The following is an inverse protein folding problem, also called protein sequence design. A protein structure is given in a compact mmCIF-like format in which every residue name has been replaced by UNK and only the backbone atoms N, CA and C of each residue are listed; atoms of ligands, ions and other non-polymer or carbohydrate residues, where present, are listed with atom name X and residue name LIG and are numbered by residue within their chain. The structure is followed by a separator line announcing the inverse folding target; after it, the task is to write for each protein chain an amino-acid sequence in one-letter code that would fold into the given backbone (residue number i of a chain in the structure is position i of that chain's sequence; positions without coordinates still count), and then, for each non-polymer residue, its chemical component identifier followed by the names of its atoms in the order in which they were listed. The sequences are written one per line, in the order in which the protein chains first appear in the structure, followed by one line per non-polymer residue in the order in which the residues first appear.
data_IF_798467220337
#
_entry.id   IF_798467220337
#
_cell.length_a   1.000
_cell.length_b   1.000
_cell.length_c   1.000
_cell.angle_alpha   90.00
_cell.angle_beta   90.00
_cell.angle_gamma   90.00
#
_symmetry.space_group_name_H-M   'P 1'
#
loop_
_entity.id
_entity.type
_entity.pdbx_description
1 polymer ?
#
# COMPACT_ATOMS: atom_id res chain seq x y z
N UNK A 1 -40.31 52.08 -45.90
CA UNK A 1 -39.76 51.17 -46.36
C UNK A 1 -38.57 50.42 -46.74
N UNK A 2 -38.06 49.60 -45.52
CA UNK A 2 -36.47 49.35 -45.06
C UNK A 2 -36.43 47.51 -45.07
N UNK A 3 -36.61 47.16 -45.93
CA UNK A 3 -36.32 45.40 -45.55
C UNK A 3 -34.75 45.20 -46.23
N UNK A 4 -34.53 44.62 -44.19
CA UNK A 4 -33.44 44.33 -43.98
C UNK A 4 -33.13 42.44 -43.74
N UNK A 5 -32.48 41.45 -45.09
CA UNK A 5 -32.57 40.74 -45.01
C UNK A 5 -31.89 39.75 -43.65
N UNK A 6 -32.62 38.83 -43.40
CA UNK A 6 -32.24 38.09 -42.39
C UNK A 6 -31.17 36.44 -42.03
N UNK A 7 -29.93 37.14 -41.44
CA UNK A 7 -28.86 36.33 -41.69
C UNK A 7 -29.36 35.19 -40.85
N UNK A 8 -29.48 33.98 -41.47
CA UNK A 8 -29.98 32.15 -40.74
C UNK A 8 -28.15 32.15 -40.62
N UNK A 9 -28.23 31.88 -39.36
CA UNK A 9 -26.79 31.14 -38.46
C UNK A 9 -27.17 29.73 -38.07
N UNK A 10 -26.95 29.38 -39.47
CA UNK A 10 -26.89 27.53 -39.12
C UNK A 10 -25.56 26.76 -38.41
N UNK A 11 -26.26 27.39 -37.22
CA UNK A 11 -25.18 26.13 -36.39
C UNK A 11 -24.68 24.56 -36.66
N UNK A 12 -24.07 24.65 -37.32
CA UNK A 12 -22.64 23.41 -36.94
C UNK A 12 -22.84 22.94 -35.95
N UNK A 13 -23.66 21.66 -35.29
CA UNK A 13 -23.70 20.66 -34.26
C UNK A 13 -22.30 20.05 -34.87
N UNK A 14 -21.03 20.87 -34.28
CA UNK A 14 -19.89 19.58 -34.45
C UNK A 14 -20.09 18.75 -32.98
N UNK A 15 -20.37 17.41 -33.40
CA UNK A 15 -20.87 16.54 -32.55
C UNK A 15 -19.21 15.91 -32.55
N UNK A 16 -18.37 16.23 -31.75
CA UNK A 16 -17.29 15.69 -31.66
C UNK A 16 -17.64 14.79 -30.77
N UNK A 17 -17.54 13.42 -31.20
CA UNK A 17 -17.92 11.73 -30.46
C UNK A 17 -16.20 11.72 -29.95
N UNK A 18 -16.06 12.72 -28.50
CA UNK A 18 -15.49 11.95 -27.78
C UNK A 18 -15.40 10.44 -27.77
N UNK A 19 -14.00 9.71 -28.65
CA UNK A 19 -13.68 8.58 -28.44
C UNK A 19 -13.17 8.48 -27.23
N UNK A 20 -13.83 8.12 -26.08
CA UNK A 20 -13.38 7.96 -24.80
C UNK A 20 -12.02 6.67 -24.95
N UNK A 21 -10.98 7.41 -25.12
CA UNK A 21 -9.76 6.32 -24.54
C UNK A 21 -9.88 5.51 -23.29
N UNK A 22 -10.77 4.70 -23.58
CA UNK A 22 -11.25 3.56 -22.22
C UNK A 22 -9.96 2.67 -22.13
N UNK A 23 -9.13 2.64 -20.99
CA UNK A 23 -8.16 2.00 -20.75
C UNK A 23 -8.37 0.31 -20.92
N UNK A 24 -7.65 -0.70 -21.86
CA UNK A 24 -7.57 -1.79 -22.31
C UNK A 24 -6.76 -2.77 -21.03
N UNK A 25 -6.91 -4.26 -21.03
CA UNK A 25 -6.33 -5.06 -20.15
C UNK A 25 -4.45 -5.40 -20.31
N UNK A 26 -4.49 -4.52 -21.83
CA UNK A 26 -2.87 -4.89 -22.25
C UNK A 26 -2.15 -3.53 -21.69
N UNK A 27 -3.24 -2.15 -21.72
CA UNK A 27 -2.18 -1.16 -21.26
C UNK A 27 -2.32 -0.85 -19.52
N UNK A 28 -3.34 -1.50 -18.88
CA UNK A 28 -3.70 -1.45 -17.65
C UNK A 28 -2.62 -1.45 -16.71
N UNK A 29 -1.21 -2.20 -16.89
CA UNK A 29 -0.56 -2.29 -15.54
C UNK A 29 0.70 -0.94 -16.34
N UNK A 30 0.87 -0.64 -17.30
CA UNK A 30 1.40 0.97 -17.71
C UNK A 30 0.70 2.02 -17.23
N UNK A 31 -0.39 2.06 -17.27
CA UNK A 31 -1.56 2.97 -16.70
C UNK A 31 -1.58 3.00 -15.40
N UNK A 32 -1.72 1.91 -14.50
CA UNK A 32 -1.41 2.28 -13.28
C UNK A 32 -0.16 2.39 -12.54
N UNK A 33 0.53 1.66 -13.37
CA UNK A 33 2.44 2.41 -12.99
C UNK A 33 2.31 3.60 -13.05
N UNK A 34 1.77 4.46 -13.88
CA UNK A 34 2.03 5.90 -14.08
C UNK A 34 1.49 6.43 -13.07
N UNK A 35 -0.05 6.32 -12.75
CA UNK A 35 -0.69 6.70 -11.68
C UNK A 35 -0.28 6.75 -10.32
N UNK A 36 0.21 5.04 -9.97
CA UNK A 36 1.18 5.26 -9.01
C UNK A 36 2.35 6.37 -8.76
N UNK A 37 3.07 6.76 -10.03
CA UNK A 37 4.29 7.08 -10.01
C UNK A 37 3.86 8.97 -10.07
N UNK A 38 2.81 9.11 -10.62
CA UNK A 38 2.67 10.58 -10.43
C UNK A 38 1.92 10.56 -9.21
N UNK A 39 1.02 10.12 -8.01
CA UNK A 39 1.26 10.43 -6.76
C UNK A 39 2.61 10.01 -6.16
N UNK A 40 3.66 9.02 -5.75
CA UNK A 40 4.42 9.27 -5.20
C UNK A 40 5.21 10.15 -5.59
N UNK A 41 5.23 10.88 -7.17
CA UNK A 41 6.44 11.82 -7.11
C UNK A 41 6.00 12.71 -6.52
N UNK A 42 4.04 13.32 -6.32
CA UNK A 42 3.52 14.28 -5.75
C UNK A 42 3.73 14.45 -4.04
N UNK A 43 4.01 13.01 -3.55
CA UNK A 43 4.31 13.27 -2.20
C UNK A 43 5.75 13.14 -2.29
N UNK A 44 6.92 13.25 -3.08
CA UNK A 44 8.37 13.72 -2.38
C UNK A 44 9.04 12.39 -2.34
N UNK A 45 8.45 10.88 -2.92
CA UNK A 45 8.89 9.39 -2.58
C UNK A 45 10.00 9.58 -4.11
N UNK A 46 10.07 10.21 -4.81
CA UNK A 46 10.68 9.60 -6.16
C UNK A 46 10.97 11.72 -6.50
N UNK A 47 12.23 11.85 -6.84
CA UNK A 47 13.09 13.22 -7.29
C UNK A 47 12.07 12.79 -8.87
N UNK A 48 12.35 12.03 -9.29
CA UNK A 48 11.90 12.08 -10.96
C UNK A 48 11.26 10.85 -11.68
N UNK A 49 9.34 12.06 -12.01
CA UNK A 49 8.92 10.34 -12.20
C UNK A 49 9.44 9.09 -12.80
N UNK A 50 10.32 9.22 -13.89
CA UNK A 50 11.02 8.58 -15.08
C UNK A 50 11.73 7.29 -14.16
N UNK A 51 11.85 7.85 -12.68
CA UNK A 51 12.87 7.04 -11.70
C UNK A 51 12.20 6.08 -11.00
N UNK A 52 10.68 6.75 -11.18
CA UNK A 52 10.13 5.66 -9.95
C UNK A 52 9.39 4.29 -10.95
N UNK A 53 9.02 4.91 -12.12
CA UNK A 53 8.20 3.85 -13.30
C UNK A 53 9.54 2.68 -13.93
N UNK A 54 11.10 2.94 -13.47
CA UNK A 54 12.25 2.26 -13.55
C UNK A 54 11.98 1.20 -11.92
N UNK A 55 11.84 1.81 -11.26
CA UNK A 55 12.46 1.16 -9.74
C UNK A 55 10.32 0.05 -9.93
N UNK A 56 9.36 0.76 -10.23
CA UNK A 56 8.55 -0.07 -9.43
C UNK A 56 8.20 -1.45 -10.74
N UNK A 57 8.13 -0.60 -11.99
CA UNK A 57 8.38 -1.73 -13.16
C UNK A 57 7.25 -2.58 -13.19
N UNK A 58 6.00 -2.08 -13.07
CA UNK A 58 4.72 -3.47 -13.21
C UNK A 58 4.40 -3.48 -14.32
N UNK A 59 4.54 -3.09 -15.02
CA UNK A 59 4.38 -3.55 -16.55
C UNK A 59 5.15 -4.46 -17.30
N UNK A 60 6.30 -4.86 -16.24
CA UNK A 60 7.08 -6.00 -16.36
C UNK A 60 6.92 -7.30 -15.66
N UNK A 61 5.82 -7.07 -15.07
CA UNK A 61 5.28 -7.81 -13.52
C UNK A 61 5.22 -9.62 -14.44
N UNK A 62 5.45 -10.19 -14.10
CA UNK A 62 4.81 -11.81 -14.71
C UNK A 62 3.34 -11.81 -14.67
N UNK A 63 2.85 -11.60 -13.25
CA UNK A 63 2.18 -11.29 -12.70
C UNK A 63 0.73 -11.16 -13.34
N UNK A 64 1.15 -10.22 -14.35
CA UNK A 64 -0.08 -9.54 -15.22
C UNK A 64 0.13 -10.24 -16.75
N UNK A 65 0.89 -10.70 -17.02
CA UNK A 65 1.22 -11.19 -18.35
C UNK A 65 0.35 -12.86 -17.93
N UNK A 66 0.10 -13.16 -16.97
CA UNK A 66 -0.98 -14.12 -16.47
C UNK A 66 -2.39 -13.27 -16.37
N UNK A 67 -2.47 -12.82 -15.96
CA UNK A 67 -3.87 -12.15 -15.76
C UNK A 67 -4.65 -11.81 -17.20
N UNK A 68 -3.73 -11.35 -18.12
CA UNK A 68 -4.16 -10.78 -19.62
C UNK A 68 -4.46 -12.22 -20.33
N UNK A 69 -3.39 -13.11 -20.20
CA UNK A 69 -4.43 -14.60 -20.46
C UNK A 69 -5.35 -15.04 -19.44
N UNK A 70 -5.45 -14.89 -18.23
CA UNK A 70 -6.91 -15.29 -17.94
C UNK A 70 -8.35 -14.62 -18.27
N UNK A 71 -7.90 -13.10 -18.58
CA UNK A 71 -8.91 -12.14 -19.20
C UNK A 71 -9.21 -12.69 -20.04
N UNK A 72 -8.53 -13.10 -21.81
CA UNK A 72 -8.74 -13.57 -22.70
C UNK A 72 -9.34 -15.30 -22.73
N UNK A 73 -8.96 -15.63 -22.30
CA UNK A 73 -10.04 -16.91 -21.38
C UNK A 73 -11.11 -16.83 -20.99
N UNK A 74 -11.46 -15.56 -20.72
CA UNK A 74 -12.79 -15.57 -19.73
C UNK A 74 -12.97 -15.64 -18.53
N UNK A 75 -12.00 -16.19 -17.90
CA UNK A 75 -11.71 -16.45 -16.23
C UNK A 75 -11.73 -15.22 -15.46
N UNK A 76 -11.32 -13.92 -15.67
CA UNK A 76 -11.30 -12.99 -15.28
C UNK A 76 -11.88 -11.77 -16.15
N UNK A 77 -12.92 -11.20 -15.50
CA UNK A 77 -13.42 -9.96 -16.17
C UNK A 77 -12.30 -8.54 -15.86
N UNK A 78 -12.52 -7.58 -16.84
CA UNK A 78 -11.66 -6.62 -16.93
C UNK A 78 -12.30 -5.81 -16.81
N UNK A 79 -12.90 -4.30 -15.75
CA UNK A 79 -13.91 -3.28 -16.04
C UNK A 79 -13.17 -2.12 -16.21
N UNK A 80 -12.82 -2.16 -17.49
CA UNK A 80 -12.09 -0.13 -17.84
C UNK A 80 -12.55 0.77 -17.09
N UNK A 81 -13.90 0.71 -17.17
CA UNK A 81 -15.01 1.70 -15.71
C UNK A 81 -14.03 1.81 -14.98
N UNK A 82 -13.92 0.89 -14.14
CA UNK A 82 -13.20 0.75 -13.01
C UNK A 82 -11.71 0.84 -12.37
N UNK A 83 -10.82 0.68 -13.99
CA UNK A 83 -9.43 0.96 -14.00
C UNK A 83 -9.37 2.50 -14.31
N UNK A 84 -10.41 3.27 -14.78
CA UNK A 84 -10.15 4.95 -15.15
C UNK A 84 -10.51 5.86 -13.32
N UNK A 85 -11.15 4.55 -12.56
CA UNK A 85 -11.52 5.20 -11.61
C UNK A 85 -10.60 4.76 -10.19
N UNK A 86 -9.84 3.72 -10.58
CA UNK A 86 -9.09 3.46 -9.54
C UNK A 86 -7.86 4.04 -9.67
N UNK A 87 -7.54 4.45 -10.83
CA UNK A 87 -5.99 5.62 -11.35
C UNK A 87 -6.35 6.67 -10.68
N UNK A 88 -8.01 7.82 -11.29
CA UNK A 88 -8.56 8.92 -10.50
C UNK A 88 -8.24 8.43 -8.17
N UNK A 89 -8.76 7.87 -8.28
CA UNK A 89 -8.15 7.29 -6.84
C UNK A 89 -7.16 7.61 -6.29
N UNK A 90 -5.86 6.70 -6.78
CA UNK A 90 -4.78 6.63 -6.35
C UNK A 90 -4.12 8.46 -7.00
N UNK A 91 -4.19 9.28 -7.79
CA UNK A 91 -3.82 10.26 -8.21
C UNK A 91 -4.52 11.72 -6.85
N UNK A 92 -5.49 11.08 -6.72
CA UNK A 92 -6.11 11.83 -5.42
C UNK A 92 -5.90 12.07 -4.24
N UNK A 93 -5.09 10.94 -4.21
CA UNK A 93 -4.58 10.40 -2.84
C UNK A 93 -3.82 11.20 -1.97
N UNK A 94 -4.06 11.45 -1.08
CA UNK A 94 -3.24 12.53 0.21
C UNK A 94 -1.38 11.66 0.41
N UNK A 95 -0.97 12.67 1.05
CA UNK A 95 1.00 12.02 1.39
C UNK A 95 1.00 11.57 3.25
N UNK A 96 -0.61 11.15 3.42
CA UNK A 96 -0.62 11.08 4.97
C UNK A 96 -0.65 9.24 5.01
N UNK A 97 -0.69 8.64 4.57
CA UNK A 97 -0.58 7.17 4.40
C UNK A 97 0.95 6.55 3.03
N UNK A 98 1.62 6.04 3.37
CA UNK A 98 2.96 5.47 3.06
C UNK A 98 2.53 4.53 2.37
N UNK A 99 2.02 3.48 2.88
CA UNK A 99 1.90 2.00 1.99
C UNK A 99 -0.11 2.28 2.40
N UNK A 100 -0.58 2.63 1.02
CA UNK A 100 -1.55 2.16 1.08
C UNK A 100 -2.60 0.91 1.06
N UNK A 101 -3.21 0.43 2.15
CA UNK A 101 -3.70 -0.49 1.78
C UNK A 101 -4.72 -0.60 0.44
N UNK A 102 -5.03 -1.67 -0.02
CA UNK A 102 -5.48 -1.90 -1.33
C UNK A 102 -6.59 -0.28 -1.62
N UNK A 103 -6.54 -0.08 -2.59
CA UNK A 103 -7.43 1.20 -2.62
C UNK A 103 -8.75 0.71 -2.97
N UNK A 104 -9.71 0.62 -2.19
CA UNK A 104 -11.23 0.06 -2.68
C UNK A 104 -11.66 0.28 -4.02
N UNK A 105 -11.30 1.72 -4.65
CA UNK A 105 -11.83 1.95 -6.20
C UNK A 105 -11.10 1.00 -6.99
N UNK A 106 -9.97 -0.04 -6.62
CA UNK A 106 -9.06 -0.48 -7.55
C UNK A 106 -10.03 -2.20 -7.42
N UNK A 107 -10.40 -2.40 -6.55
CA UNK A 107 -10.92 -3.41 -6.08
C UNK A 107 -12.14 -4.52 -6.89
N UNK A 108 -12.80 -3.77 -7.39
CA UNK A 108 -13.85 -3.58 -8.79
C UNK A 108 -12.95 -3.80 -10.66
N UNK A 109 -12.09 -3.64 -10.59
CA UNK A 109 -10.84 -3.71 -12.02
C UNK A 109 -11.10 -5.33 -12.34
N UNK A 110 -10.58 -6.18 -11.43
CA UNK A 110 -10.65 -7.75 -12.14
C UNK A 110 -11.03 -8.32 -11.10
N UNK A 111 -12.31 -8.81 -12.01
CA UNK A 111 -13.35 -9.57 -10.96
C UNK A 111 -13.36 -11.26 -11.67
N UNK A 112 -12.66 -12.04 -10.48
CA UNK A 112 -12.98 -13.31 -10.66
C UNK A 112 -14.10 -13.86 -11.50
N UNK A 113 -14.20 -15.18 -12.50
CA UNK A 113 -15.49 -15.42 -12.80
C UNK A 113 -15.43 -17.07 -12.14
N UNK A 114 -14.38 -17.58 -11.66
CA UNK A 114 -14.46 -19.34 -11.48
C UNK A 114 -14.89 -19.27 -10.05
N UNK A 115 -16.46 -20.24 -9.93
CA UNK A 115 -16.72 -20.33 -9.03
C UNK A 115 -16.04 -21.57 -8.05
N UNK A 116 -16.89 -21.48 -6.86
CA UNK A 116 -16.33 -22.64 -5.90
C UNK A 116 -16.10 -23.91 -6.50
N UNK A 117 -14.54 -24.76 -6.38
CA UNK A 117 -14.27 -25.39 -6.71
C UNK A 117 -13.75 -25.84 -8.26
N UNK A 118 -13.76 -24.62 -8.50
CA UNK A 118 -13.19 -24.24 -10.21
C UNK A 118 -11.43 -24.06 -10.16
N UNK A 119 -11.37 -24.91 -11.00
CA UNK A 119 -9.64 -24.69 -11.18
C UNK A 119 -9.29 -23.01 -11.26
N UNK A 120 -8.08 -22.75 -10.69
CA UNK A 120 -7.38 -21.69 -10.51
C UNK A 120 -5.59 -21.86 -10.24
N UNK A 121 -5.12 -20.88 -11.06
CA UNK A 121 -3.82 -20.43 -10.75
C UNK A 121 -3.45 -19.58 -10.02
N UNK A 122 -4.54 -17.97 -9.80
CA UNK A 122 -4.52 -17.03 -8.71
C UNK A 122 -5.68 -16.79 -8.64
N UNK A 123 -5.71 -16.38 -7.36
CA UNK A 123 -7.20 -16.02 -6.61
C UNK A 123 -7.66 -14.80 -7.19
N UNK A 124 -7.24 -13.91 -8.18
CA UNK A 124 -8.10 -13.21 -9.20
C UNK A 124 -8.78 -13.52 -9.87
N UNK A 125 -8.58 -15.42 -10.40
CA UNK A 125 -9.63 -15.53 -10.96
C UNK A 125 -11.26 -16.32 -10.30
N UNK A 126 -11.14 -16.23 -8.74
CA UNK A 126 -12.08 -16.64 -7.98
C UNK A 126 -12.81 -15.65 -7.82
N UNK A 127 -14.41 -16.20 -8.06
CA UNK A 127 -15.20 -15.14 -8.06
C UNK A 127 -15.75 -15.21 -6.43
N UNK A 128 -16.43 -13.61 -5.95
CA UNK A 128 -17.18 -13.77 -4.77
C UNK A 128 -15.50 -13.22 -4.12
N UNK A 129 -14.73 -12.37 -4.27
CA UNK A 129 -13.41 -12.39 -3.10
C UNK A 129 -12.73 -13.75 -2.98
N UNK A 130 -13.29 -14.78 -3.85
CA UNK A 130 -12.27 -16.19 -3.67
C UNK A 130 -11.07 -15.91 -3.38
N UNK A 131 -10.30 -17.33 -2.63
CA UNK A 131 -8.99 -17.53 -2.80
C UNK A 131 -8.56 -18.86 -3.85
N UNK A 132 -7.55 -18.68 -4.38
CA UNK A 132 -7.04 -20.33 -5.15
C UNK A 132 -5.90 -21.31 -3.54
N UNK A 133 -6.87 -21.80 -3.83
CA UNK A 133 -6.32 -22.84 -2.86
C UNK A 133 -5.50 -24.00 -3.61
N UNK A 134 -4.26 -23.63 -3.01
CA UNK A 134 -3.30 -25.17 -3.59
C UNK A 134 -3.05 -26.03 -2.91
N UNK A 135 -3.17 -27.35 -3.56
CA UNK A 135 -2.55 -28.58 -2.25
C UNK A 135 -0.75 -28.32 -1.84
N UNK A 136 -0.63 -28.46 -0.58
CA UNK A 136 0.46 -28.25 -0.23
C UNK A 136 1.50 -29.24 -0.80
N UNK A 137 1.31 -30.36 -1.11
CA UNK A 137 2.06 -31.24 -1.70
C UNK A 137 2.46 -31.37 -3.38
N UNK A 138 2.09 -29.94 -4.01
CA UNK A 138 2.36 -29.21 -4.92
C UNK A 138 3.50 -28.89 -5.28
N UNK A 139 4.39 -29.49 -5.67
CA UNK A 139 6.14 -28.84 -5.63
C UNK A 139 6.52 -28.62 -7.28
N UNK A 140 5.23 -28.77 -8.42
CA UNK A 140 5.34 -28.31 -9.78
C UNK A 140 5.86 -27.04 -9.75
N UNK A 141 5.77 -26.20 -10.67
CA UNK A 141 6.19 -24.58 -11.20
C UNK A 141 4.25 -24.24 -11.16
N UNK A 142 3.27 -24.96 -11.85
CA UNK A 142 2.75 -24.45 -12.56
C UNK A 142 1.24 -25.54 -11.57
N UNK A 143 1.53 -25.19 -10.31
CA UNK A 143 0.11 -25.86 -9.35
C UNK A 143 -1.45 -25.18 -9.91
N UNK A 144 -2.07 -26.61 -10.51
CA UNK A 144 -3.73 -25.98 -10.15
C UNK A 144 -4.30 -25.96 -8.96
N UNK A 145 -4.67 -24.55 -8.32
CA UNK A 145 -5.74 -24.73 -6.99
C UNK A 145 -7.01 -24.80 -7.56
N UNK A 146 -7.70 -24.79 -6.11
CA UNK A 146 -9.49 -25.00 -6.61
C UNK A 146 -9.53 -23.53 -6.04
N UNK A 147 -10.51 -23.05 -6.30
CA UNK A 147 -11.32 -21.60 -5.94
C UNK A 147 -12.06 -21.84 -4.76
N UNK A 148 -11.75 -21.39 -3.72
CA UNK A 148 -12.48 -21.47 -2.27
C UNK A 148 -12.66 -20.28 -1.95
N UNK A 149 -14.07 -20.30 -2.06
CA UNK A 149 -15.00 -19.39 -1.48
C UNK A 149 -13.85 -18.82 -0.02
N UNK A 150 -13.43 -16.95 -0.34
CA UNK A 150 -13.01 -17.21 1.25
C UNK A 150 -13.67 -16.94 1.86
N UNK A 151 -13.03 -18.46 2.91
CA UNK A 151 -13.91 -19.49 3.50
C UNK A 151 -15.43 -18.48 4.83
N UNK A 152 -15.88 -19.05 4.07
CA UNK A 152 -17.11 -18.66 5.48
C UNK A 152 -16.11 -18.36 6.89
N UNK A 153 -16.50 -17.31 7.13
CA UNK A 153 -15.49 -17.49 8.59
C UNK A 153 -15.91 -18.70 9.63
N UNK A 154 -15.03 -19.20 9.55
CA UNK A 154 -14.84 -20.04 10.14
C UNK A 154 -15.93 -19.97 11.84
N UNK A 155 -16.77 -21.07 11.99
CA UNK A 155 -17.40 -20.85 13.19
C UNK A 155 -16.59 -21.33 14.28
N UNK A 156 -17.27 -20.88 15.63
CA UNK A 156 -16.56 -21.00 16.88
C UNK A 156 -16.78 -22.60 17.05
N UNK A 157 -15.42 -22.82 17.04
CA UNK A 157 -14.59 -24.28 17.61
C UNK A 157 -14.05 -25.06 16.69
N UNK A 158 -14.33 -24.58 15.40
CA UNK A 158 -13.76 -24.95 14.48
C UNK A 158 -11.98 -24.83 13.82
N UNK A 159 -11.07 -25.26 13.68
CA UNK A 159 -9.90 -25.30 13.77
C UNK A 159 -9.52 -23.81 12.64
N UNK A 160 -8.36 -23.63 12.89
CA UNK A 160 -8.37 -21.94 12.45
C UNK A 160 -6.89 -21.98 12.08
N UNK A 161 -6.38 -21.09 11.12
CA UNK A 161 -4.80 -20.72 10.57
C UNK A 161 -4.91 -20.39 9.41
N UNK A 162 -3.51 -19.83 9.11
CA UNK A 162 -3.06 -19.53 7.36
C UNK A 162 -4.31 -17.82 7.45
N UNK A 163 -4.77 -17.92 6.57
CA UNK A 163 -5.39 -16.95 5.94
C UNK A 163 -6.79 -16.79 6.31
N UNK A 164 -7.69 -17.58 6.84
CA UNK A 164 -8.96 -18.28 7.01
C UNK A 164 -9.08 -17.56 8.69
N UNK A 165 -10.26 -16.17 8.27
CA UNK A 165 -10.78 -15.93 9.39
C UNK A 165 -11.86 -16.58 10.10
N UNK A 166 -11.93 -16.13 12.06
CA UNK A 166 -13.13 -16.80 12.21
C UNK A 166 -14.38 -15.76 12.29
N UNK A 167 -15.66 -16.38 12.58
CA UNK A 167 -17.03 -15.29 12.24
C UNK A 167 -16.35 -14.20 12.68
N UNK A 168 -17.55 -13.08 12.59
CA UNK A 168 -16.95 -11.51 13.49
C UNK A 168 -17.23 -11.69 15.07
N UNK A 169 -17.23 -12.33 15.41
CA UNK A 169 -17.72 -11.97 17.31
C UNK A 169 -16.31 -13.27 17.56
N UNK A 170 -15.50 -13.98 16.55
CA UNK A 170 -14.57 -14.86 16.81
C UNK A 170 -13.23 -14.86 16.50
N UNK A 171 -12.07 -15.00 16.95
CA UNK A 171 -10.96 -15.16 16.43
C UNK A 171 -10.07 -16.32 16.75
N UNK A 172 -8.96 -16.45 16.60
CA UNK A 172 -8.25 -17.65 16.05
C UNK A 172 -7.42 -17.75 17.67
N UNK A 173 -7.35 -18.53 18.08
CA UNK A 173 -6.63 -18.74 19.18
C UNK A 173 -5.38 -19.63 19.23
N UNK A 174 -4.51 -18.50 19.32
CA UNK A 174 -3.14 -20.22 19.00
C UNK A 174 -2.30 -20.55 19.93
N UNK A 175 -3.08 -20.56 20.97
CA UNK A 175 -2.46 -20.49 22.60
C UNK A 175 -2.68 -22.24 22.89
N UNK A 176 -3.34 -22.67 21.64
CA UNK A 176 -3.58 -23.97 22.01
C UNK A 176 -2.91 -25.40 21.08
N UNK A 177 -2.39 -26.29 20.87
CA UNK A 177 -1.59 -26.82 20.01
C UNK A 177 -2.57 -27.29 18.72
N UNK A 178 -3.66 -27.22 18.69
CA UNK A 178 -4.59 -26.86 17.33
C UNK A 178 -5.55 -25.46 17.56
N UNK A 179 -4.81 -24.69 16.96
CA UNK A 179 -5.63 -23.29 17.02
C UNK A 179 -7.12 -23.50 16.60
N UNK A 180 -7.84 -22.98 17.03
CA UNK A 180 -9.33 -22.55 17.45
C UNK A 180 -9.98 -21.50 17.11
N UNK A 181 -11.50 -21.20 16.18
CA UNK A 181 -12.00 -19.89 16.59
C UNK A 181 -12.55 -20.09 17.94
N UNK A 182 -12.46 -19.35 18.62
CA UNK A 182 -12.88 -19.24 19.72
C UNK A 182 -13.88 -17.29 19.80
N UNK A 183 -14.80 -17.37 20.81
CA UNK A 183 -15.67 -16.51 20.68
C UNK A 183 -15.09 -15.04 21.47
N UNK A 184 -14.80 -13.95 21.21
CA UNK A 184 -14.08 -12.59 21.45
C UNK A 184 -15.39 -12.69 23.13
N UNK A 185 -14.57 -12.06 23.87
CA UNK A 185 -14.64 -11.26 25.23
C UNK A 185 -15.48 -10.66 24.70
N UNK A 186 -16.58 -10.38 25.36
CA UNK A 186 -17.11 -9.71 25.94
C UNK A 186 -17.26 -8.18 27.01
N UNK A 187 -17.46 -6.80 26.66
CA UNK A 187 -17.28 -6.10 28.00
C UNK A 187 -17.36 -6.37 29.54
N UNK A 188 -16.65 -6.46 30.39
CA UNK A 188 -16.43 -7.12 31.90
C UNK A 188 -15.98 -8.78 31.62
N UNK A 189 -16.19 -8.95 30.74
CA UNK A 189 -15.12 -10.60 30.52
C UNK A 189 -14.00 -10.61 31.45
N UNK A 190 -13.16 -11.94 31.47
CA UNK A 190 -11.80 -12.10 31.78
C UNK A 190 -10.91 -12.17 30.60
N UNK A 191 -9.73 -11.34 30.19
CA UNK A 191 -8.77 -11.21 29.07
C UNK A 191 -7.71 -11.41 29.62
N UNK A 192 -7.21 -11.87 30.99
CA UNK A 192 -6.07 -11.89 31.42
C UNK A 192 -4.90 -12.97 30.98
N UNK A 193 -5.66 -14.28 29.77
CA UNK A 193 -4.50 -14.69 29.54
C UNK A 193 -4.48 -14.57 27.68
N UNK A 194 -5.20 -12.94 27.23
CA UNK A 194 -4.78 -12.76 26.58
C UNK A 194 -5.61 -13.16 25.32
N UNK A 195 -6.70 -13.41 25.81
CA UNK A 195 -7.67 -13.45 24.75
C UNK A 195 -8.66 -12.21 24.62
N UNK A 196 -8.65 -11.77 22.82
CA UNK A 196 -9.33 -11.21 22.21
C UNK A 196 -10.52 -10.51 22.79
N UNK A 197 -10.89 -9.17 23.27
CA UNK A 197 -11.80 -8.91 23.74
C UNK A 197 -12.34 -8.53 21.89
N UNK A 198 -14.05 -8.57 22.01
CA UNK A 198 -15.03 -7.92 21.35
C UNK A 198 -14.95 -6.44 20.51
N UNK A 199 -14.83 -5.97 19.60
CA UNK A 199 -14.71 -4.92 18.57
C UNK A 199 -14.83 -3.76 19.42
N UNK A 200 -15.92 -3.98 20.17
CA UNK A 200 -16.12 -2.74 20.81
C UNK A 200 -15.42 -1.98 22.20
N UNK A 201 -14.67 -3.07 22.98
CA UNK A 201 -13.75 -3.46 23.86
C UNK A 201 -12.00 -3.41 23.65
N UNK A 202 -11.49 -3.32 24.68
CA UNK A 202 -10.04 -3.62 24.77
C UNK A 202 -9.52 -4.12 25.82
N UNK A 203 -8.90 -4.71 25.96
CA UNK A 203 -8.59 -5.61 27.11
C UNK A 203 -7.55 -4.55 27.91
N UNK A 204 -7.70 -4.18 29.69
CA UNK A 204 -6.68 -3.71 30.38
C UNK A 204 -5.61 -4.15 30.80
N UNK A 205 -5.65 -5.81 30.76
CA UNK A 205 -4.33 -6.66 30.98
C UNK A 205 -5.36 -7.61 31.62
N UNK A 206 -6.46 -7.39 32.57
CA UNK A 206 -7.50 -8.39 33.28
C UNK A 206 -8.66 -8.19 32.55
N UNK A 207 -9.77 -7.44 32.41
CA UNK A 207 -10.89 -7.23 31.82
C UNK A 207 -11.00 -6.88 30.76
N UNK A 208 -11.57 -7.20 30.32
CA UNK A 208 -12.27 -6.43 28.54
C UNK A 208 -13.44 -5.24 28.61
N UNK A 209 -13.14 -4.03 28.44
CA UNK A 209 -13.66 -3.07 28.95
C UNK A 209 -13.84 -1.82 27.90
N UNK A 210 -15.32 -1.75 27.75
CA UNK A 210 -15.62 -0.75 26.40
C UNK A 210 -14.88 0.33 26.26
N UNK A 211 -14.45 0.43 24.71
CA UNK A 211 -13.95 1.72 24.75
C UNK A 211 -14.20 2.63 25.05
N UNK A 212 -13.47 3.88 25.75
CA UNK A 212 -14.04 5.09 25.98
C UNK A 212 -13.09 5.93 24.91
N UNK A 213 -13.61 7.06 24.01
CA UNK A 213 -13.40 7.79 23.48
C UNK A 213 -12.60 8.86 24.63
N UNK A 214 -11.58 9.28 24.01
CA UNK A 214 -11.10 10.90 24.49
C UNK A 214 -10.44 11.87 23.55
N UNK A 215 -10.30 12.82 24.00
CA UNK A 215 -10.13 14.18 23.55
C UNK A 215 -9.02 13.78 23.23
N UNK A 216 -8.89 15.01 22.35
CA UNK A 216 -7.03 15.55 22.68
C UNK A 216 -6.39 16.34 23.40
N UNK A 217 -5.30 15.66 23.96
CA UNK A 217 -3.95 16.29 24.83
C UNK A 217 -4.52 14.63 26.58
N UNK A 218 -5.81 14.36 26.37
CA UNK A 218 -6.35 13.47 27.32
C UNK A 218 -5.36 12.19 27.38
N UNK A 219 -5.13 11.77 28.45
CA UNK A 219 -4.62 9.95 28.34
C UNK A 219 -5.14 9.22 27.67
N UNK A 220 -4.00 8.39 26.79
CA UNK A 220 -5.13 7.17 26.01
C UNK A 220 -3.69 6.13 26.47
N UNK A 221 -4.19 4.90 26.64
CA UNK A 221 -3.47 3.88 26.85
C UNK A 221 -3.27 2.81 25.98
N UNK A 222 -4.16 2.59 24.45
CA UNK A 222 -4.07 2.25 23.50
C UNK A 222 -4.67 0.52 23.61
N UNK A 223 -4.89 0.63 24.65
CA UNK A 223 -5.51 -1.12 24.85
C UNK A 223 -7.13 -0.71 24.86
N UNK A 224 -7.88 0.20 26.08
CA UNK A 224 -9.37 0.16 26.18
C UNK A 224 -9.76 2.27 25.70
N UNK A 225 -8.73 2.77 25.89
CA UNK A 225 -8.74 4.20 25.56
C UNK A 225 -8.83 4.33 23.75
N UNK A 226 -9.76 5.13 23.19
CA UNK A 226 -9.21 5.41 21.71
C UNK A 226 -9.42 6.88 21.67
N UNK A 227 -8.42 7.24 20.81
CA UNK A 227 -8.53 8.56 20.29
C UNK A 227 -9.92 9.31 19.21
N UNK A 228 -10.24 10.34 19.38
CA UNK A 228 -11.44 11.02 18.86
C UNK A 228 -11.02 11.20 17.61
N UNK A 229 -10.87 10.70 16.47
CA UNK A 229 -9.97 11.06 15.30
C UNK A 229 -10.31 12.69 14.81
N UNK A 230 -9.08 13.48 14.47
CA UNK A 230 -7.83 12.86 13.94
C UNK A 230 -6.40 12.65 14.42
N UNK A 231 -7.02 12.32 16.13
CA UNK A 231 -6.39 12.53 17.34
C UNK A 231 -5.23 10.94 16.63
N UNK A 232 -4.39 10.42 17.66
CA UNK A 232 -3.88 9.16 17.67
C UNK A 232 -3.40 9.34 18.85
N UNK A 233 -3.19 8.31 19.52
CA UNK A 233 -2.10 7.71 20.73
C UNK A 233 -0.87 7.60 20.48
N UNK A 234 -0.87 8.55 21.08
CA UNK A 234 1.19 8.93 21.16
C UNK A 234 2.28 8.80 22.64
N UNK A 235 3.26 8.20 22.51
CA UNK A 235 3.89 8.00 23.72
C UNK A 235 4.54 9.71 23.69
N UNK A 236 4.62 10.14 25.35
CA UNK A 236 5.54 11.41 25.51
C UNK A 236 6.48 10.84 26.33
N UNK A 237 7.73 11.99 26.37
CA UNK A 237 8.78 12.01 27.38
C UNK A 237 8.56 11.70 28.81
N UNK A 238 7.31 11.76 29.21
CA UNK A 238 7.19 11.16 30.58
C UNK A 238 6.31 9.88 31.06
N UNK A 239 6.70 8.78 30.06
CA UNK A 239 6.17 7.75 29.78
C UNK A 239 4.83 7.43 29.66
N UNK A 240 4.25 8.83 29.09
CA UNK A 240 2.24 9.25 29.30
C UNK A 240 2.17 9.20 27.72
N UNK A 241 1.00 8.19 27.47
CA UNK A 241 0.28 7.98 26.30
C UNK A 241 -0.79 9.08 25.83
N UNK A 242 -0.72 9.94 25.58
CA UNK A 242 -1.78 10.84 25.57
C UNK A 242 -2.35 10.93 23.57
N UNK A 243 -3.35 11.18 23.43
CA UNK A 243 -3.75 11.54 21.93
C UNK A 243 -2.97 13.60 21.46
N UNK A 244 -2.84 13.44 20.10
CA UNK A 244 -2.16 14.28 19.94
C UNK A 244 -2.50 14.33 18.14
N UNK A 245 -3.13 14.89 18.34
CA UNK A 245 -3.21 15.59 16.53
C UNK A 245 -1.58 15.46 15.81
N UNK A 246 -0.96 14.62 14.83
CA UNK A 246 0.26 15.06 14.18
C UNK A 246 0.00 15.82 13.47
N UNK A 247 0.95 16.71 13.52
CA UNK A 247 1.20 18.40 13.18
C UNK A 247 1.48 18.41 11.72
N UNK A 248 0.80 19.09 10.90
CA UNK A 248 1.14 19.35 9.38
C UNK A 248 1.97 19.99 8.74
N UNK A 249 2.03 19.84 8.11
CA UNK A 249 3.72 21.02 7.17
C UNK A 249 3.36 22.49 7.50
N UNK A 250 4.40 22.95 7.96
CA UNK A 250 4.92 24.17 8.86
C UNK A 250 3.97 24.21 10.00
N UNK A 251 3.75 23.55 10.52
CA UNK A 251 3.10 23.46 12.13
C UNK A 251 4.34 23.12 12.97
N UNK A 252 4.06 24.04 14.28
CA UNK A 252 5.00 23.57 15.24
C UNK A 252 5.40 21.98 15.52
N UNK A 253 6.64 21.33 15.57
CA UNK A 253 6.14 19.99 15.99
C UNK A 253 7.87 19.92 17.03
N UNK A 254 7.29 18.58 18.33
CA UNK A 254 8.24 18.45 19.14
C UNK A 254 9.28 17.23 18.83
N UNK A 255 9.99 16.75 18.47
CA UNK A 255 10.71 15.36 18.10
C UNK A 255 10.26 14.26 18.99
N UNK A 256 10.00 15.06 21.10
CA UNK A 256 9.25 13.87 21.71
C UNK A 256 7.69 13.96 21.44
N UNK A 257 7.45 14.39 20.28
CA UNK A 257 5.58 14.51 20.80
C UNK A 257 5.71 13.82 19.09
N UNK A 258 3.99 13.49 18.84
CA UNK A 258 3.84 12.97 17.14
C UNK A 258 4.62 13.06 16.26
N UNK A 259 4.90 12.32 15.20
CA UNK A 259 5.50 12.82 14.33
C UNK A 259 4.58 13.66 13.57
N UNK A 260 5.71 14.38 12.53
CA UNK A 260 4.49 14.97 11.21
C UNK A 260 3.33 14.62 10.62
N UNK A 261 2.71 14.53 9.94
CA UNK A 261 1.34 14.07 9.20
C UNK A 261 1.41 13.34 8.50
N UNK A 262 2.20 13.83 7.49
CA UNK A 262 2.90 13.38 6.00
C UNK A 262 4.45 12.62 6.41
N UNK A 263 4.43 11.60 6.03
CA UNK A 263 5.30 10.50 5.37
C UNK A 263 6.60 11.26 4.96
N UNK A 264 6.83 12.66 4.11
CA UNK A 264 7.69 13.18 3.64
C UNK A 264 8.05 14.54 4.15
N UNK A 265 7.71 14.20 5.53
CA UNK A 265 8.21 15.37 6.58
C UNK A 265 8.71 15.07 7.80
N UNK A 266 9.68 15.87 8.21
CA UNK A 266 10.04 15.39 9.81
C UNK A 266 10.24 17.00 10.47
N UNK A 267 10.23 16.50 11.97
CA UNK A 267 10.16 17.93 12.73
C UNK A 267 12.19 18.53 12.69
N UNK A 268 12.37 19.49 11.79
CA UNK A 268 13.58 20.04 12.01
C UNK A 268 13.42 20.55 13.58
N UNK A 269 14.90 20.59 14.24
CA UNK A 269 15.25 20.34 15.39
C UNK A 269 15.59 21.82 15.87
N UNK A 270 15.75 22.81 14.74
CA UNK A 270 16.32 23.83 14.34
C UNK A 270 15.06 25.01 14.54
N UNK A 271 14.34 24.70 13.50
CA UNK A 271 12.80 25.70 13.60
C UNK A 271 11.95 24.84 14.75
N UNK A 272 11.91 23.92 14.63
CA UNK A 272 10.72 23.44 15.66
C UNK A 272 9.72 23.28 15.04
N UNK A 273 9.18 22.93 13.09
CA UNK A 273 8.28 23.17 12.27
C UNK A 273 8.42 21.56 11.39
N UNK A 274 7.46 21.32 11.34
CA UNK A 274 7.16 20.40 10.33
C UNK A 274 7.82 20.94 8.93
N UNK A 275 8.98 20.00 8.26
CA UNK A 275 9.24 20.53 7.34
C UNK A 275 9.58 19.53 5.86
N UNK A 276 9.66 19.61 4.97
CA UNK A 276 10.10 18.07 4.01
C UNK A 276 11.20 17.66 4.22
N UNK A 277 10.91 16.50 3.79
CA UNK A 277 12.55 15.48 3.77
C UNK A 277 13.25 16.58 3.81
N UNK A 278 15.25 16.58 3.61
CA UNK A 278 16.30 16.79 2.87
C UNK A 278 16.60 16.32 1.22
N UNK A 279 16.07 16.95 0.58
CA UNK A 279 16.74 16.49 -0.79
C UNK A 279 18.09 16.78 -1.35
N UNK A 280 18.68 16.02 -1.98
CA UNK A 280 19.72 15.56 -2.44
C UNK A 280 20.64 16.81 -2.77
N UNK A 281 21.86 17.07 -1.55
CA UNK A 281 22.83 18.56 -1.74
C UNK A 281 22.26 18.81 -0.49
N UNK A 282 21.61 19.15 -0.33
CA UNK A 282 20.98 19.31 1.63
C UNK A 282 21.42 18.81 2.59
N UNK A 283 21.82 19.32 3.70
CA UNK A 283 22.24 18.82 5.19
C UNK A 283 21.25 17.55 5.20
N UNK A 284 21.93 16.90 6.17
CA UNK A 284 21.27 15.36 6.82
C UNK A 284 21.56 15.21 8.36
N UNK A 285 21.57 16.97 9.38
CA UNK A 285 21.67 16.71 10.50
C UNK A 285 21.40 15.79 11.30
N UNK A 286 20.40 14.99 10.84
CA UNK A 286 19.68 13.57 12.20
C UNK A 286 19.56 12.57 11.37
N UNK A 287 20.43 12.72 10.09
CA UNK A 287 20.14 11.61 9.42
C UNK A 287 18.96 11.39 8.08
N UNK A 288 18.36 11.96 8.30
CA UNK A 288 17.00 11.54 7.50
C UNK A 288 17.50 12.80 6.09
N UNK A 289 16.76 12.08 4.85
CA UNK A 289 16.88 12.73 3.98
C UNK A 289 15.19 11.93 3.19
N UNK A 290 15.04 12.97 2.01
CA UNK A 290 13.85 12.36 1.15
C UNK A 290 13.99 10.52 0.69
N UNK A 291 13.02 10.11 0.12
CA UNK A 291 13.29 8.37 0.14
C UNK A 291 14.25 7.76 -0.93
N UNK A 292 14.22 9.36 -2.25
CA UNK A 292 15.01 8.71 -2.90
C UNK A 292 16.52 9.55 -2.30
N UNK A 293 16.72 9.80 -1.45
CA UNK A 293 18.15 10.30 -0.79
C UNK A 293 18.74 9.09 0.37
N UNK A 294 20.16 9.10 0.82
CA UNK A 294 20.54 8.49 1.40
C UNK A 294 21.84 9.98 2.43
N UNK A 295 21.65 9.00 4.13
CA UNK A 295 22.36 10.90 4.91
C UNK A 295 24.22 10.37 4.28
N UNK A 296 24.58 10.41 3.34
CA UNK A 296 26.29 10.79 3.83
C UNK A 296 26.60 10.87 5.24
N UNK A 297 27.23 10.42 5.47
CA UNK A 297 29.15 11.33 6.37
C UNK A 297 29.77 11.66 5.50
N UNK A 298 30.97 12.43 5.42
CA UNK A 298 31.85 12.71 4.98
C UNK A 298 32.55 12.64 5.20
N UNK A 299 33.49 11.33 5.14
CA UNK A 299 34.75 11.31 5.94
C UNK A 299 35.74 12.16 6.29
N UNK A 300 35.94 12.90 7.36
CA UNK A 300 36.58 13.76 7.53
C UNK A 300 36.02 15.23 8.62
N UNK A 301 35.01 15.00 9.03
CA UNK A 301 34.71 16.19 9.75
C UNK A 301 33.79 17.21 9.06
N UNK A 302 33.18 16.95 7.83
CA UNK A 302 32.49 17.51 7.18
C UNK A 302 30.71 17.32 7.66
N UNK A 303 29.87 18.17 7.12
CA UNK A 303 28.67 18.12 7.31
C UNK A 303 28.17 17.07 6.64
N UNK A 304 27.56 15.92 7.16
CA UNK A 304 26.58 14.78 6.71
C UNK A 304 25.60 15.52 5.45
N UNK A 305 25.61 15.28 4.33
CA UNK A 305 24.47 15.44 3.03
C UNK A 305 23.62 14.19 2.90
N UNK A 306 22.68 14.64 1.96
CA UNK A 306 21.52 14.02 1.28
C UNK A 306 22.44 13.82 0.05
N UNK A 307 22.73 11.88 -0.06
CA UNK A 307 23.32 12.05 -1.63
C UNK A 307 22.57 10.82 -2.29
N UNK A 308 21.95 11.06 -3.34
CA UNK A 308 20.91 10.57 -4.31
C UNK A 308 21.04 9.13 -4.47
N UNK A 309 20.34 8.00 -3.88
CA UNK A 309 20.33 6.80 -4.66
C UNK A 309 20.14 6.77 -6.33
N UNK A 310 20.82 5.37 -6.52
CA UNK A 310 21.39 5.29 -8.11
C UNK A 310 19.80 4.62 -8.72
N UNK A 311 19.29 5.36 -9.63
CA UNK A 311 18.68 4.41 -10.33
C UNK A 311 18.78 3.09 -11.08
N UNK A 312 17.83 2.69 -11.39
CA UNK A 312 18.19 1.77 -12.73
C UNK A 312 18.97 1.98 -14.10
N UNK A 313 19.79 0.66 -13.98
CA UNK A 313 21.11 1.06 -14.50
C UNK A 313 22.32 1.96 -14.02
N UNK A 314 22.05 2.59 -13.16
CA UNK A 314 23.17 3.64 -12.82
C UNK A 314 24.30 2.74 -11.68
N UNK A 315 25.62 3.14 -11.97
CA UNK A 315 26.74 2.30 -10.71
C UNK A 315 25.85 2.58 -9.19
N UNK A 316 26.54 1.29 -8.16
CA UNK A 316 26.03 0.87 -6.75
C UNK A 316 26.86 0.44 -6.53
N UNK A 317 26.46 -0.15 -5.08
CA UNK A 317 27.53 -0.75 -4.02
C UNK A 317 28.62 0.57 -3.69
N UNK A 318 29.87 -0.15 -3.23
CA UNK A 318 31.19 0.15 -3.26
C UNK A 318 32.19 1.29 -4.01
N UNK A 319 32.07 2.24 -4.11
CA UNK A 319 32.88 3.30 -4.56
C UNK A 319 33.94 3.49 -4.82
N UNK A 320 34.94 3.18 -5.08
CA UNK A 320 36.30 2.96 -5.22
C UNK A 320 36.76 4.13 -5.20
N UNK A 321 36.96 4.91 -6.10
CA UNK A 321 36.94 6.37 -6.52
C UNK A 321 36.26 7.42 -6.08
N UNK A 322 35.24 7.60 -4.99
CA UNK A 322 34.03 8.57 -3.88
C UNK A 322 34.79 7.82 -3.02
N UNK A 323 34.98 6.76 -2.59
CA UNK A 323 35.34 6.13 -1.19
C UNK A 323 33.76 6.42 0.10
N UNK A 324 32.67 6.17 -1.60
CA UNK A 324 31.41 6.03 -0.87
C UNK A 324 30.40 5.03 -1.10
N UNK A 325 29.50 4.27 -0.38
CA UNK A 325 28.27 3.60 -0.89
C UNK A 325 27.28 3.84 -1.37
N UNK A 326 26.77 3.22 -2.23
CA UNK A 326 25.59 3.87 -3.19
C UNK A 326 24.45 2.96 -3.27
N UNK A 327 23.57 3.38 -2.59
CA UNK A 327 22.41 2.61 -2.41
C UNK A 327 21.29 2.49 -3.81
N UNK A 328 20.80 1.82 -4.04
CA UNK A 328 19.75 1.28 -5.06
C UNK A 328 18.33 1.91 -4.61
N UNK A 329 17.81 2.77 -6.01
CA UNK A 329 15.98 3.21 -5.71
C UNK A 329 15.15 2.28 -5.45
N UNK A 330 14.57 2.70 -4.69
CA UNK A 330 13.27 1.75 -4.17
C UNK A 330 13.71 -0.12 -4.13
N UNK A 331 13.25 -1.01 -4.68
CA UNK A 331 12.89 -1.76 -4.62
C UNK A 331 14.39 -2.57 -6.01
N UNK A 332 15.00 -1.94 -6.30
CA UNK A 332 16.10 -1.95 -7.06
C UNK A 332 17.71 -2.49 -6.64
N UNK A 333 18.09 -3.19 -7.12
CA UNK A 333 19.06 -4.56 -6.06
C UNK A 333 20.05 -3.87 -6.78
N UNK A 334 21.58 -3.97 -6.58
CA UNK A 334 23.25 -3.64 -7.31
C UNK A 334 23.29 -5.23 -7.84
N UNK A 335 22.83 -5.30 -9.03
CA UNK A 335 23.53 -6.58 -9.41
C UNK A 335 25.45 -6.89 -9.58
N UNK A 336 25.39 -7.62 -10.13
CA UNK A 336 27.05 -8.65 -10.11
C UNK A 336 27.76 -7.58 -11.07
N UNK A 337 27.12 -6.79 -11.98
CA UNK A 337 28.05 -5.98 -13.12
C UNK A 337 27.80 -4.42 -11.86
N UNK A 338 27.76 -3.97 -10.87
CA UNK A 338 28.07 -2.97 -10.07
C UNK A 338 26.68 -2.12 -10.13
N UNK A 339 25.74 -2.74 -10.88
CA UNK A 339 24.74 -1.36 -11.27
C UNK A 339 22.97 -1.49 -10.38
N UNK A 340 22.21 -0.99 -10.64
CA UNK A 340 21.18 -0.92 -10.03
C UNK A 340 20.10 -1.57 -10.80
N UNK A 341 19.67 -2.63 -11.00
CA UNK A 341 18.57 -3.72 -11.83
C UNK A 341 17.06 -4.16 -10.85
N UNK A 342 16.27 -4.05 -11.17
CA UNK A 342 15.16 -5.26 -10.52
C UNK A 342 15.79 -6.54 -10.41
N UNK A 343 15.41 -7.23 -9.51
CA UNK A 343 15.73 -8.40 -8.89
C UNK A 343 15.35 -9.41 -10.15
N UNK A 344 16.46 -10.17 -10.44
CA UNK A 344 15.96 -11.20 -11.41
C UNK A 344 15.10 -12.32 -10.69
N UNK A 345 13.39 -12.28 -10.57
CA UNK A 345 12.83 -13.03 -10.31
C UNK A 345 13.26 -14.26 -11.68
N UNK A 346 13.52 -15.10 -11.32
CA UNK A 346 13.47 -16.80 -12.66
C UNK A 346 12.32 -16.21 -13.10
N UNK A 347 12.53 -15.53 -14.28
CA UNK A 347 10.74 -15.70 -15.44
C UNK A 347 10.30 -17.05 -15.40
N UNK A 348 9.82 -17.44 -14.88
CA UNK A 348 9.52 -19.00 -14.83
C UNK A 348 8.64 -18.81 -15.63
N UNK A 349 8.35 -19.96 -16.42
CA UNK A 349 7.53 -20.47 -17.78
C UNK A 349 5.77 -19.91 -17.31
N UNK A 350 5.39 -19.00 -18.35
CA UNK A 350 4.20 -18.62 -17.86
C UNK A 350 2.79 -19.89 -18.04
N UNK A 351 2.12 -20.04 -16.60
CA UNK A 351 1.37 -21.60 -16.09
C UNK A 351 0.23 -21.06 -17.28
N UNK A 352 0.42 -22.31 -17.99
CA UNK A 352 -1.21 -22.38 -18.83
C UNK A 352 -2.76 -22.34 -17.87
N UNK A 353 -3.30 -21.66 -18.72
CA UNK A 353 -4.57 -21.77 -18.00
C UNK A 353 -5.36 -22.74 -17.64
N UNK A 354 -5.95 -23.55 -16.39
CA UNK A 354 -6.50 -24.51 -16.43
C UNK A 354 -7.41 -24.63 -17.54
N UNK A 355 -7.81 -26.04 -17.95
CA UNK A 355 -9.41 -26.19 -18.86
C UNK A 355 -10.21 -26.45 -17.48
N UNK A 356 -11.21 -26.21 -18.13
CA UNK A 356 -12.86 -26.04 -17.44
C UNK A 356 -13.27 -27.55 -17.13
#
# INVERSE_FOLDING_TARGET
MNDRPGIWIAALMVGGLLASCTTTMEEYPRDLEEAICEWQHGCHLFERHRDCVAALAIDRDPAFDYLRVAVDAGRIEFDADAAERCFDAIRERGCEERYPDEEPACAAVLRGRMGRNGPCMASAECADDGICGFDPSCSEQCCVGACRVRADPLAIGEPCGGSISCVEEGYCDFASATPLCVKRVEAGGDCSLGQACDESSGCDGATCRAYKDVEEGERCDGSYTRCVEPARCFYEADDVERCRIAPQLGAPCDREGPSCARFDTYCDEVSKLCVLLPTPGAGCGDGQCAEYASCENLTGGGSSTCARKAAAGEACGYIEAEERYVECLGDLQCDETARCALPIFEQGELCPVPED
#
